data_IF_120139854051
#
_entry.id   IF_120139854051
#
_cell.length_a   1.000
_cell.length_b   1.000
_cell.length_c   1.000
_cell.angle_alpha   90.00
_cell.angle_beta   90.00
_cell.angle_gamma   90.00
#
_symmetry.space_group_name_H-M   'P 1'
#
loop_
_entity.id
_entity.type
_entity.pdbx_description
1 polymer ?
#
# COMPACT_ATOMS: atom_id res chain seq x y z
N UNK A 1 43.79 -5.78 -1.92
CA UNK A 1 45.26 -5.71 -2.45
C UNK A 1 44.93 -4.08 -3.58
N UNK A 2 45.58 -3.68 -3.85
CA UNK A 2 45.67 -2.55 -4.70
C UNK A 2 46.75 -2.86 -6.15
N UNK A 3 46.77 -2.29 -7.41
CA UNK A 3 47.22 -2.21 -8.35
C UNK A 3 47.09 -1.09 -9.53
N UNK A 4 48.76 -0.70 -9.64
CA UNK A 4 49.07 0.59 -10.02
C UNK A 4 49.77 0.89 -11.41
N UNK A 5 49.30 1.68 -12.31
CA UNK A 5 50.37 1.37 -13.02
C UNK A 5 50.61 2.84 -14.00
N UNK A 6 51.61 3.43 -14.83
CA UNK A 6 51.63 4.66 -15.23
C UNK A 6 51.87 4.29 -16.60
N UNK A 7 51.26 5.28 -17.45
CA UNK A 7 51.92 5.10 -19.03
C UNK A 7 52.41 5.73 -19.59
N UNK A 8 53.15 6.02 -20.65
CA UNK A 8 54.44 7.06 -21.05
C UNK A 8 54.11 8.22 -21.22
N UNK A 9 52.90 8.80 -20.74
CA UNK A 9 52.39 10.45 -20.43
C UNK A 9 52.31 10.15 -18.98
N UNK A 10 52.64 9.37 -17.90
CA UNK A 10 52.82 9.49 -16.64
C UNK A 10 51.97 9.42 -15.98
N UNK A 11 50.52 9.49 -16.72
CA UNK A 11 49.34 9.63 -16.07
C UNK A 11 49.35 8.12 -15.53
N UNK A 12 48.36 8.11 -13.95
CA UNK A 12 47.86 6.97 -13.08
C UNK A 12 46.79 6.01 -13.07
N UNK A 13 46.94 5.29 -13.68
CA UNK A 13 45.68 4.31 -13.25
C UNK A 13 46.19 3.14 -11.92
N UNK A 14 44.43 3.16 -11.22
CA UNK A 14 44.76 2.47 -10.27
C UNK A 14 43.51 1.21 -10.17
N UNK A 15 43.58 0.40 -9.91
CA UNK A 15 42.12 -0.42 -9.55
C UNK A 15 42.97 -0.86 -7.79
N UNK A 16 42.05 -1.16 -7.13
CA UNK A 16 41.90 -1.89 -6.18
C UNK A 16 40.93 -2.60 -5.64
N UNK A 17 40.90 -3.51 -4.99
CA UNK A 17 40.31 -5.21 -4.47
C UNK A 17 39.89 -5.17 -3.28
N UNK A 18 38.93 -4.76 -2.98
CA UNK A 18 38.82 -4.80 -0.98
C UNK A 18 38.44 -6.19 -0.70
N UNK A 19 38.21 -7.10 -1.53
CA UNK A 19 37.60 -8.51 -0.90
C UNK A 19 38.13 -9.49 -1.94
N UNK A 20 39.71 -9.62 -1.36
CA UNK A 20 40.47 -10.82 -1.82
C UNK A 20 40.26 -11.79 -0.61
N UNK A 21 39.35 -13.23 -1.22
CA UNK A 21 39.43 -14.13 0.09
C UNK A 21 40.60 -15.47 -0.47
N UNK A 22 41.14 -16.12 0.05
CA UNK A 22 42.04 -16.94 0.14
C UNK A 22 41.32 -18.13 0.70
N UNK A 23 40.53 -18.97 -0.15
CA UNK A 23 39.55 -20.29 0.09
C UNK A 23 41.22 -21.59 0.03
N UNK A 24 41.95 -21.60 0.51
CA UNK A 24 42.90 -22.89 0.04
C UNK A 24 43.49 -23.30 1.46
N UNK A 25 43.46 -24.63 1.69
CA UNK A 25 44.31 -26.04 2.66
C UNK A 25 43.67 -27.11 2.10
N UNK A 26 44.38 -27.95 2.25
CA UNK A 26 44.10 -29.89 1.43
C UNK A 26 42.57 -29.96 2.39
N UNK A 27 41.61 -30.70 2.17
CA UNK A 27 40.23 -30.84 2.70
C UNK A 27 40.70 -31.65 4.12
N UNK A 28 42.22 -32.39 3.35
CA UNK A 28 42.74 -33.53 4.43
C UNK A 28 43.21 -32.68 5.83
N UNK A 29 43.90 -31.68 5.45
CA UNK A 29 44.72 -31.25 6.26
C UNK A 29 43.73 -30.65 7.58
N UNK A 30 42.64 -30.16 6.92
CA UNK A 30 41.34 -29.56 7.88
C UNK A 30 40.18 -30.62 8.61
N UNK A 31 40.74 -32.01 7.96
CA UNK A 31 40.07 -33.26 8.29
C UNK A 31 40.83 -34.10 9.37
N UNK A 32 42.06 -33.39 9.50
CA UNK A 32 43.49 -34.39 10.29
C UNK A 32 44.01 -33.31 11.39
N UNK A 33 43.95 -31.88 11.39
CA UNK A 33 44.23 -31.01 12.56
C UNK A 33 42.29 -31.11 12.70
N UNK A 34 42.10 -31.34 13.86
CA UNK A 34 40.89 -30.99 14.27
C UNK A 34 40.60 -29.99 14.41
N UNK A 35 40.72 -29.05 13.66
CA UNK A 35 40.25 -27.41 13.92
C UNK A 35 38.71 -26.93 13.85
N UNK A 36 38.15 -27.35 15.11
CA UNK A 36 37.35 -26.69 16.05
C UNK A 36 36.95 -25.45 15.89
N UNK A 37 35.83 -24.87 15.10
CA UNK A 37 35.50 -23.59 15.00
C UNK A 37 34.37 -23.11 15.96
N UNK A 38 34.33 -22.00 16.44
CA UNK A 38 33.43 -21.51 17.27
C UNK A 38 31.79 -21.58 16.11
N UNK A 39 30.42 -22.56 17.01
CA UNK A 39 29.87 -22.39 16.05
C UNK A 39 28.75 -20.77 16.57
N UNK A 40 27.50 -20.60 15.43
CA UNK A 40 26.75 -19.93 15.92
C UNK A 40 25.44 -20.36 16.11
N UNK A 41 24.85 -21.02 17.41
CA UNK A 41 23.96 -21.19 17.98
C UNK A 41 22.64 -20.04 17.25
N UNK A 42 21.65 -20.76 17.33
CA UNK A 42 20.03 -19.74 16.85
C UNK A 42 19.93 -19.39 18.41
N UNK A 43 19.00 -18.06 17.94
CA UNK A 43 18.17 -17.50 19.43
C UNK A 43 16.67 -17.50 18.82
N UNK A 44 15.38 -18.55 19.58
CA UNK A 44 14.49 -18.22 19.30
C UNK A 44 13.70 -17.15 19.82
N UNK A 45 13.01 -16.24 19.59
CA UNK A 45 12.37 -14.96 20.11
C UNK A 45 11.16 -14.84 19.81
N UNK A 46 10.29 -15.01 21.04
CA UNK A 46 8.76 -15.40 20.95
C UNK A 46 8.20 -14.20 21.65
N UNK A 47 7.51 -13.67 20.88
CA UNK A 47 6.59 -12.58 21.49
C UNK A 47 5.27 -13.08 22.29
N UNK A 48 4.64 -12.27 23.19
CA UNK A 48 3.53 -12.19 23.53
C UNK A 48 2.25 -11.88 22.69
N UNK A 49 2.57 -10.75 21.37
CA UNK A 49 1.47 -10.88 20.42
C UNK A 49 2.74 -11.23 18.86
N UNK A 50 1.08 -10.89 17.74
CA UNK A 50 2.31 -10.88 16.92
C UNK A 50 1.85 -9.41 16.42
N UNK A 51 0.80 -8.80 17.12
CA UNK A 51 0.52 -7.10 16.02
C UNK A 51 -0.19 -6.29 17.35
N UNK A 52 0.66 -5.23 17.44
CA UNK A 52 0.69 -5.00 19.11
C UNK A 52 0.02 -2.80 18.27
N UNK A 53 -0.45 -2.44 19.52
CA UNK A 53 -0.76 -1.01 19.19
C UNK A 53 0.57 0.25 19.56
N UNK A 54 0.60 1.41 19.40
CA UNK A 54 1.29 2.24 20.05
C UNK A 54 0.98 2.44 21.72
N UNK A 55 2.39 2.61 22.59
CA UNK A 55 2.13 2.62 23.78
C UNK A 55 2.01 1.14 24.71
N UNK A 56 1.88 0.29 23.52
CA UNK A 56 1.60 -0.98 24.37
C UNK A 56 3.37 -1.70 25.03
N UNK A 57 2.82 -2.55 25.99
CA UNK A 57 3.60 -3.34 26.90
C UNK A 57 4.21 -4.33 25.78
N UNK A 58 5.19 -5.09 24.91
CA UNK A 58 5.47 -6.20 24.23
C UNK A 58 6.42 -6.86 25.30
N UNK A 59 6.38 -8.37 25.50
CA UNK A 59 6.80 -9.07 26.07
C UNK A 59 7.75 -10.19 24.77
N UNK A 60 8.77 -10.34 25.07
CA UNK A 60 9.66 -11.12 24.36
C UNK A 60 10.29 -12.06 25.47
N UNK A 61 9.78 -13.26 24.98
CA UNK A 61 10.69 -14.44 25.21
C UNK A 61 11.77 -14.73 24.93
N UNK A 62 12.69 -14.80 25.30
CA UNK A 62 14.41 -14.51 24.47
C UNK A 62 14.94 -16.56 25.02
N UNK A 63 14.57 -17.72 24.44
CA UNK A 63 15.06 -18.76 24.18
C UNK A 63 16.46 -18.84 24.24
N UNK A 64 17.29 -19.50 25.53
CA UNK A 64 18.53 -19.16 25.29
C UNK A 64 19.15 -20.91 24.94
N UNK A 65 20.36 -21.25 24.15
CA UNK A 65 20.65 -22.43 23.79
C UNK A 65 21.85 -22.78 24.52
N UNK A 66 22.18 -21.79 26.03
CA UNK A 66 23.05 -21.74 26.70
C UNK A 66 23.00 -21.17 27.99
N UNK A 67 23.77 -21.43 29.01
CA UNK A 67 23.84 -20.33 30.47
C UNK A 67 24.96 -20.53 30.99
N UNK A 68 26.03 -20.12 31.48
CA UNK A 68 25.72 -18.19 32.07
C UNK A 68 25.83 -17.51 30.61
N UNK A 69 25.16 -16.81 30.44
CA UNK A 69 25.68 -15.42 29.08
C UNK A 69 24.89 -14.41 29.43
N UNK A 70 25.35 -13.23 28.28
CA UNK A 70 25.36 -11.82 28.68
C UNK A 70 24.80 -11.49 27.29
N UNK A 71 23.73 -10.85 27.37
CA UNK A 71 23.09 -10.92 26.24
C UNK A 71 22.73 -9.15 25.55
N UNK A 72 22.78 -9.14 24.74
CA UNK A 72 22.58 -7.50 23.49
C UNK A 72 21.79 -7.68 22.58
N UNK A 73 20.50 -6.52 22.82
CA UNK A 73 19.00 -7.07 21.64
C UNK A 73 19.22 -5.33 22.10
N UNK A 74 18.67 -5.54 20.80
CA UNK A 74 18.68 -4.12 19.28
C UNK A 74 17.23 -4.29 18.87
N UNK A 75 16.75 -2.88 19.05
CA UNK A 75 15.53 -2.67 18.10
C UNK A 75 15.67 -1.86 17.15
N UNK A 76 15.56 -2.16 15.52
CA UNK A 76 15.61 -1.55 14.07
C UNK A 76 14.44 -1.42 13.23
N UNK A 77 13.82 -0.44 13.21
CA UNK A 77 12.99 0.39 12.28
C UNK A 77 13.89 1.24 11.20
N UNK A 78 14.54 0.62 9.96
CA UNK A 78 14.67 1.68 8.87
C UNK A 78 16.47 2.11 9.04
N UNK A 79 16.81 1.24 10.10
CA UNK A 79 18.28 2.21 10.69
C UNK A 79 18.50 3.02 11.49
N UNK A 80 16.87 3.23 11.99
CA UNK A 80 16.89 3.88 13.74
C UNK A 80 16.59 2.66 14.44
N UNK A 81 17.66 3.10 15.37
CA UNK A 81 18.68 2.06 16.42
C UNK A 81 17.94 2.42 18.08
N UNK A 82 17.16 1.72 18.67
CA UNK A 82 17.00 2.13 19.82
C UNK A 82 18.07 2.16 20.80
N UNK A 83 18.01 2.20 22.10
CA UNK A 83 19.35 1.94 23.54
C UNK A 83 19.26 0.67 23.34
N UNK A 84 20.74 -0.16 23.50
CA UNK A 84 20.66 -1.32 23.23
C UNK A 84 20.36 -2.04 24.50
N UNK A 85 19.82 -2.81 25.10
CA UNK A 85 19.33 -3.61 25.87
C UNK A 85 20.54 -4.58 26.19
N UNK A 86 20.90 -4.89 27.67
CA UNK A 86 21.98 -5.88 28.11
C UNK A 86 20.97 -6.34 29.59
N UNK A 87 21.44 -7.76 29.97
CA UNK A 87 21.25 -7.98 30.72
C UNK A 87 21.98 -9.78 30.67
N UNK A 88 22.36 -10.37 32.01
CA UNK A 88 22.79 -11.56 32.11
C UNK A 88 21.60 -12.89 32.38
N UNK A 89 22.05 -13.97 31.70
CA UNK A 89 20.99 -14.93 31.87
C UNK A 89 21.67 -16.36 32.69
N UNK A 90 21.02 -16.23 34.31
CA UNK A 90 21.67 -16.62 34.48
C UNK A 90 21.75 -18.37 34.40
N UNK A 91 22.73 -19.02 35.68
CA UNK A 91 23.64 -20.63 35.23
C UNK A 91 22.57 -21.11 35.72
N UNK A 92 21.87 -22.40 34.73
CA UNK A 92 20.54 -23.24 34.59
C UNK A 92 19.23 -22.29 34.02
N UNK A 93 19.55 -21.37 33.87
CA UNK A 93 18.05 -20.86 33.12
C UNK A 93 18.68 -20.47 31.58
N UNK A 94 17.38 -21.40 30.94
CA UNK A 94 17.41 -21.71 29.67
C UNK A 94 16.28 -20.34 28.66
N UNK A 95 15.59 -19.75 29.70
CA UNK A 95 15.12 -18.60 29.23
C UNK A 95 14.96 -16.88 29.68
N UNK A 96 14.72 -16.20 29.41
CA UNK A 96 13.92 -14.72 30.18
C UNK A 96 12.93 -14.14 29.09
N UNK A 97 12.17 -13.29 29.71
CA UNK A 97 11.44 -12.10 29.20
C UNK A 97 12.33 -10.83 29.45
N UNK A 98 12.17 -10.21 28.03
CA UNK A 98 12.62 -9.12 28.30
C UNK A 98 11.20 -8.12 27.83
N UNK A 99 10.53 -7.19 29.14
CA UNK A 99 9.70 -6.25 28.91
C UNK A 99 10.21 -4.85 28.00
N UNK A 100 9.76 -4.16 26.71
CA UNK A 100 9.56 -2.86 26.04
C UNK A 100 8.40 -2.56 25.78
N UNK A 101 8.18 -0.70 25.98
CA UNK A 101 7.29 -0.12 25.97
C UNK A 101 7.43 0.52 24.31
N UNK A 102 5.95 -0.39 23.26
CA UNK A 102 6.04 0.05 22.24
C UNK A 102 6.35 1.63 21.68
N UNK A 103 7.29 2.22 20.59
CA UNK A 103 7.29 3.37 20.26
C UNK A 103 5.95 3.77 18.72
N UNK A 104 5.61 5.24 18.41
CA UNK A 104 4.98 5.50 17.77
C UNK A 104 5.72 5.38 16.59
N UNK A 105 7.32 5.55 16.85
CA UNK A 105 8.03 5.78 15.59
C UNK A 105 8.30 4.31 14.96
N UNK A 106 7.81 3.13 15.12
CA UNK A 106 8.26 1.78 15.24
C UNK A 106 6.99 1.28 14.27
N UNK A 107 5.95 2.35 13.78
CA UNK A 107 4.89 1.97 13.06
C UNK A 107 5.25 2.38 11.59
N UNK A 108 5.10 1.19 10.69
CA UNK A 108 4.15 0.03 10.73
C UNK A 108 4.62 -1.10 11.29
N UNK A 109 6.02 -1.11 11.55
CA UNK A 109 6.88 -2.91 11.69
C UNK A 109 8.05 -2.36 12.48
N UNK A 110 8.99 -2.91 13.75
CA UNK A 110 10.01 -2.83 13.47
C UNK A 110 10.53 -4.46 13.80
N UNK A 111 12.43 -4.24 13.56
CA UNK A 111 12.74 -5.60 13.83
C UNK A 111 13.34 -5.87 15.39
N UNK A 112 13.26 -6.90 16.29
CA UNK A 112 14.02 -7.26 17.02
C UNK A 112 15.29 -8.06 16.93
N UNK A 113 16.44 -7.90 16.90
CA UNK A 113 17.92 -8.47 16.72
C UNK A 113 18.22 -8.61 18.42
N UNK A 114 18.75 -10.09 18.67
CA UNK A 114 19.16 -10.46 19.68
C UNK A 114 20.93 -11.55 19.66
N UNK A 115 21.62 -10.76 20.22
CA UNK A 115 22.94 -11.84 20.56
C UNK A 115 23.02 -11.83 21.71
N UNK A 116 23.76 -13.65 22.23
CA UNK A 116 23.74 -14.20 23.29
C UNK A 116 25.45 -14.08 23.21
N UNK A 117 26.36 -13.94 24.22
CA UNK A 117 27.50 -14.31 23.77
C UNK A 117 28.05 -15.21 25.35
N UNK A 118 28.69 -16.26 26.05
CA UNK A 118 28.68 -16.86 26.79
C UNK A 118 30.04 -18.02 26.78
N UNK A 119 29.76 -19.03 27.83
CA UNK A 119 31.13 -20.27 27.69
C UNK A 119 30.38 -21.69 27.77
N UNK A 120 30.30 -22.55 27.49
CA UNK A 120 30.25 -23.81 26.98
C UNK A 120 31.15 -25.00 27.49
N UNK A 121 31.19 -25.76 27.86
CA UNK A 121 31.84 -27.06 28.51
C UNK A 121 32.25 -27.40 26.86
N UNK A 122 34.02 -27.94 26.42
CA UNK A 122 34.22 -28.37 25.52
C UNK A 122 33.69 -29.83 25.33
N UNK A 123 32.76 -30.85 24.61
CA UNK A 123 32.45 -32.58 24.57
C UNK A 123 33.53 -33.17 24.43
N UNK A 124 34.74 -32.80 23.72
CA UNK A 124 35.85 -33.70 23.56
C UNK A 124 37.65 -33.71 23.94
N UNK A 125 37.28 -32.88 24.72
CA UNK A 125 38.67 -33.10 25.93
C UNK A 125 38.29 -33.40 27.67
N UNK A 126 39.69 -33.46 28.34
CA UNK A 126 39.49 -33.90 29.60
C UNK A 126 38.65 -32.68 30.71
N UNK A 127 38.30 -33.95 31.42
CA UNK A 127 37.81 -33.36 32.80
C UNK A 127 38.71 -32.51 33.15
N UNK A 128 38.02 -31.12 33.68
CA UNK A 128 38.97 -29.68 33.96
C UNK A 128 39.52 -28.87 32.70
N UNK A 129 38.93 -29.12 31.52
CA UNK A 129 39.31 -28.36 30.41
C UNK A 129 38.58 -27.11 30.07
N UNK A 130 39.42 -25.91 29.88
CA UNK A 130 38.28 -24.46 29.73
C UNK A 130 37.57 -24.38 28.99
N UNK A 131 36.33 -23.90 29.40
CA UNK A 131 35.14 -23.38 28.81
C UNK A 131 35.48 -23.15 26.94
N UNK A 132 34.93 -23.13 25.84
CA UNK A 132 34.73 -22.83 24.73
C UNK A 132 34.08 -21.51 24.60
N UNK A 133 34.23 -20.01 23.93
CA UNK A 133 33.43 -19.37 23.87
C UNK A 133 32.27 -20.13 23.18
N UNK A 134 30.81 -19.55 23.01
CA UNK A 134 29.89 -19.82 22.57
C UNK A 134 29.10 -18.26 22.30
N UNK A 135 28.60 -18.00 20.98
CA UNK A 135 27.44 -17.43 20.33
C UNK A 135 26.31 -17.57 19.87
N UNK A 136 25.21 -17.19 20.66
CA UNK A 136 23.89 -17.15 19.47
C UNK A 136 22.93 -16.07 18.87
N UNK A 137 22.66 -16.40 17.62
CA UNK A 137 22.26 -15.07 17.07
C UNK A 137 20.84 -15.18 16.95
N UNK A 138 19.52 -14.38 17.10
CA UNK A 138 18.11 -14.47 16.57
C UNK A 138 17.58 -13.23 16.39
N UNK A 139 16.55 -13.48 15.40
CA UNK A 139 15.65 -11.86 15.26
C UNK A 139 14.30 -12.48 14.63
N UNK A 140 13.75 -11.29 14.85
CA UNK A 140 12.33 -11.16 14.79
C UNK A 140 11.45 -10.04 14.36
N UNK A 141 10.84 -9.75 13.10
CA UNK A 141 9.66 -8.82 12.86
C UNK A 141 8.57 -9.01 13.47
N UNK A 142 8.05 -7.75 14.28
CA UNK A 142 7.06 -7.39 14.84
C UNK A 142 6.04 -6.43 14.00
N UNK A 143 4.54 -6.30 13.70
CA UNK A 143 3.83 -5.51 13.57
C UNK A 143 2.99 -4.56 14.59
N UNK A 144 3.43 -3.61 13.84
CA UNK A 144 2.70 -2.57 15.26
C UNK A 144 1.37 -1.46 14.32
N UNK A 145 0.22 -1.56 15.04
CA UNK A 145 -0.94 -1.06 13.84
C UNK A 145 -0.62 0.64 13.53
N UNK A 146 -1.43 1.01 12.58
CA UNK A 146 -1.21 2.12 11.61
C UNK A 146 -2.51 2.88 12.23
N UNK A 147 -3.12 2.06 13.04
CA UNK A 147 -4.77 2.99 13.21
C UNK A 147 -4.83 4.18 13.93
N UNK A 148 -3.89 4.28 14.43
CA UNK A 148 -3.49 5.92 14.87
C UNK A 148 -3.42 7.09 13.66
N UNK A 149 -2.99 6.36 12.39
CA UNK A 149 -3.07 7.60 10.86
C UNK A 149 -4.05 7.07 10.26
N UNK A 150 -5.70 6.43 10.75
CA UNK A 150 -6.09 6.03 9.90
C UNK A 150 -7.39 6.93 10.21
N UNK A 151 -8.02 7.07 9.32
CA UNK A 151 -9.27 8.08 8.73
C UNK A 151 -10.50 7.13 8.60
N UNK A 152 -11.82 6.75 8.95
CA UNK A 152 -12.83 6.72 8.48
C UNK A 152 -13.10 8.09 7.64
N UNK A 153 -13.63 7.32 6.47
CA UNK A 153 -14.37 8.16 5.49
C UNK A 153 -15.59 7.36 4.87
N UNK A 154 -16.82 7.57 5.52
CA UNK A 154 -18.37 7.84 4.83
C UNK A 154 -18.63 8.20 3.85
N UNK A 155 -18.94 7.44 2.68
CA UNK A 155 -19.57 8.62 1.49
C UNK A 155 -21.37 8.23 1.65
N UNK A 156 -21.83 9.31 1.76
CA UNK A 156 -23.08 9.22 1.92
C UNK A 156 -24.00 10.01 0.73
N UNK A 157 -25.33 9.82 0.57
CA UNK A 157 -26.36 10.77 -0.41
C UNK A 157 -27.46 10.87 0.18
N UNK A 158 -28.36 12.05 0.19
CA UNK A 158 -29.70 12.29 0.91
C UNK A 158 -30.34 11.47 0.43
N UNK A 159 -30.42 10.36 -0.78
CA UNK A 159 -31.46 9.24 -1.35
C UNK A 159 -30.96 8.31 -1.17
N UNK A 160 -30.27 7.76 0.07
CA UNK A 160 -29.70 6.51 -0.15
C UNK A 160 -30.67 5.16 -0.95
N UNK A 161 -30.18 4.39 -1.15
CA UNK A 161 -31.06 3.08 -1.80
C UNK A 161 -31.85 4.03 -3.53
N UNK A 162 -31.97 5.14 -3.77
CA UNK A 162 -32.58 5.86 -5.25
C UNK A 162 -31.71 5.66 -6.33
N UNK A 163 -32.76 4.97 -7.12
CA UNK A 163 -31.85 5.19 -8.41
C UNK A 163 -31.84 6.78 -9.38
N UNK A 164 -30.81 7.17 -9.89
CA UNK A 164 -31.03 8.55 -10.06
C UNK A 164 -31.50 8.83 -11.55
N UNK A 165 -31.72 9.99 -12.12
CA UNK A 165 -31.62 10.05 -13.19
C UNK A 165 -30.62 10.85 -14.25
N UNK A 166 -30.55 10.63 -14.95
CA UNK A 166 -29.68 11.58 -16.52
C UNK A 166 -29.96 12.83 -16.34
N UNK A 167 -28.48 13.73 -16.36
CA UNK A 167 -28.80 15.07 -16.29
C UNK A 167 -29.66 15.81 -14.13
N UNK A 168 -30.03 14.89 -13.75
CA UNK A 168 -29.89 15.55 -12.29
C UNK A 168 -29.13 15.85 -11.37
N UNK A 169 -29.53 16.59 -10.39
CA UNK A 169 -28.05 17.42 -9.34
C UNK A 169 -29.01 16.29 -8.46
N UNK A 170 -27.40 15.93 -7.96
CA UNK A 170 -27.04 14.65 -6.83
C UNK A 170 -26.37 15.65 -5.69
N UNK A 171 -26.59 15.29 -4.71
CA UNK A 171 -25.59 15.47 -3.29
C UNK A 171 -25.03 14.58 -2.92
N UNK A 172 -23.71 14.78 -2.83
CA UNK A 172 -23.08 12.98 -2.15
C UNK A 172 -22.69 13.91 -0.93
N UNK A 173 -22.78 13.57 0.51
CA UNK A 173 -22.26 14.05 1.86
C UNK A 173 -21.03 13.30 2.32
N UNK A 174 -20.15 13.72 2.40
CA UNK A 174 -18.60 13.05 2.97
C UNK A 174 -18.37 13.17 4.39
N UNK A 175 -18.44 12.11 5.20
CA UNK A 175 -18.64 12.21 7.01
C UNK A 175 -16.83 11.88 6.95
N UNK A 176 -16.16 12.30 7.56
CA UNK A 176 -14.98 11.99 8.07
C UNK A 176 -14.73 12.36 9.67
N UNK A 177 -14.26 10.81 10.41
CA UNK A 177 -13.94 11.00 11.73
C UNK A 177 -12.55 10.06 12.30
N UNK A 178 -12.14 10.20 13.36
CA UNK A 178 -10.76 9.35 13.68
C UNK A 178 -11.10 8.05 13.20
N UNK A 179 -10.03 7.10 12.79
CA UNK A 179 -10.20 5.66 13.37
C UNK A 179 -10.36 5.21 14.83
N UNK A 180 -10.04 5.84 15.30
CA UNK A 180 -10.34 5.33 16.41
C UNK A 180 -11.06 5.68 17.81
N UNK A 181 -11.05 6.61 18.05
CA UNK A 181 -12.12 7.38 18.57
C UNK A 181 -13.45 8.02 18.15
N UNK A 182 -13.65 7.64 16.45
CA UNK A 182 -14.77 8.18 16.00
C UNK A 182 -14.82 9.76 16.09
N UNK A 183 -14.11 10.38 16.60
CA UNK A 183 -14.52 11.57 16.81
C UNK A 183 -14.28 12.36 15.26
N UNK A 184 -15.03 13.63 14.77
CA UNK A 184 -15.09 14.36 13.74
C UNK A 184 -13.99 14.82 13.58
N UNK A 185 -13.33 14.97 12.35
CA UNK A 185 -11.81 15.65 12.05
C UNK A 185 -12.58 16.97 11.38
N UNK A 186 -11.98 18.09 12.03
CA UNK A 186 -11.85 19.59 11.21
C UNK A 186 -11.02 19.62 10.13
N UNK A 187 -11.33 20.41 9.05
CA UNK A 187 -10.25 20.83 7.90
C UNK A 187 -9.28 19.52 7.30
N UNK A 188 -10.15 18.34 7.20
CA UNK A 188 -9.15 17.04 6.57
C UNK A 188 -9.48 17.46 5.21
N UNK A 189 -8.12 17.60 4.45
CA UNK A 189 -8.90 17.67 2.95
C UNK A 189 -9.37 16.23 2.10
N UNK A 190 -9.84 16.68 1.08
CA UNK A 190 -10.92 15.67 0.86
C UNK A 190 -10.66 16.17 -1.08
N UNK A 191 -9.98 14.81 -1.90
CA UNK A 191 -10.27 14.76 -3.19
C UNK A 191 -11.55 14.11 -3.59
N UNK A 192 -12.45 14.39 -4.57
CA UNK A 192 -13.79 13.50 -5.06
C UNK A 192 -13.60 12.87 -6.41
N UNK A 193 -13.60 12.05 -6.74
CA UNK A 193 -13.75 11.22 -7.97
C UNK A 193 -15.08 10.45 -8.37
N UNK A 194 -15.62 10.58 -9.05
CA UNK A 194 -17.20 10.05 -9.72
C UNK A 194 -16.76 9.35 -11.43
N UNK A 195 -16.50 8.32 -11.12
CA UNK A 195 -15.58 7.90 -12.40
C UNK A 195 -17.32 6.50 -13.02
N UNK A 196 -17.58 6.59 -14.39
CA UNK A 196 -18.13 5.37 -14.62
C UNK A 196 -17.13 3.64 -14.65
N UNK A 197 -18.22 2.59 -13.92
CA UNK A 197 -17.69 1.75 -13.85
C UNK A 197 -16.95 0.82 -14.85
N UNK A 198 -17.85 0.90 -15.73
CA UNK A 198 -17.82 0.62 -17.12
C UNK A 198 -16.46 0.49 -17.89
N UNK A 199 -15.81 1.85 -17.18
CA UNK A 199 -14.46 1.95 -17.13
C UNK A 199 -13.29 1.44 -16.69
N UNK A 200 -13.92 1.25 -15.47
CA UNK A 200 -12.86 0.89 -14.25
C UNK A 200 -12.49 -0.49 -14.43
N UNK A 201 -13.95 -1.10 -15.07
CA UNK A 201 -13.92 -2.91 -15.10
C UNK A 201 -13.19 -3.27 -16.42
N UNK A 202 -13.06 -2.55 -17.27
CA UNK A 202 -12.13 -3.24 -18.29
C UNK A 202 -10.70 -3.39 -18.09
N UNK A 203 -10.18 -2.33 -16.78
CA UNK A 203 -8.90 -2.65 -16.42
C UNK A 203 -8.86 -3.44 -15.11
N UNK A 204 -9.96 -3.58 -14.37
CA UNK A 204 -10.08 -3.83 -13.10
C UNK A 204 -9.26 -3.05 -12.19
N UNK A 205 -9.33 -1.81 -11.98
CA UNK A 205 -8.62 -0.15 -11.68
C UNK A 205 -9.26 -0.54 -10.29
N UNK A 206 -8.07 -0.34 -9.21
CA UNK A 206 -8.74 0.27 -7.50
C UNK A 206 -8.17 1.19 -7.44
N UNK A 207 -8.33 2.34 -6.11
CA UNK A 207 -7.40 2.98 -5.65
C UNK A 207 -6.73 2.15 -4.55
N UNK A 208 -5.98 2.22 -4.32
CA UNK A 208 -4.71 1.65 -3.28
C UNK A 208 -5.28 2.78 -1.82
N UNK A 209 -4.75 2.52 -0.94
CA UNK A 209 -5.32 2.82 0.19
C UNK A 209 -3.63 4.17 0.29
N UNK A 210 -4.00 5.48 0.57
CA UNK A 210 -2.83 6.19 0.66
C UNK A 210 -2.01 5.63 2.13
N UNK A 211 -3.26 5.13 2.94
CA UNK A 211 -2.09 4.54 4.18
C UNK A 211 -1.50 3.54 4.31
N UNK A 212 -1.29 3.02 2.88
CA UNK A 212 -0.19 1.45 2.55
C UNK A 212 0.89 2.84 1.34
N UNK A 213 0.77 3.71 1.15
CA UNK A 213 1.27 4.50 -0.21
C UNK A 213 2.80 4.98 0.61
N UNK A 214 2.24 5.61 2.21
CA UNK A 214 2.73 6.19 3.08
C UNK A 214 3.45 5.52 4.54
N UNK A 215 3.12 4.49 4.77
CA UNK A 215 3.40 3.76 5.52
C UNK A 215 3.02 2.39 5.04
N UNK A 216 4.32 2.23 4.52
CA UNK A 216 4.51 1.20 3.85
C UNK A 216 4.89 -0.07 4.88
N UNK A 217 5.67 -1.47 4.38
CA UNK A 217 6.39 -2.44 5.85
C UNK A 217 7.54 -1.51 5.49
N UNK A 218 8.57 -1.90 6.22
CA UNK A 218 9.61 -1.06 6.38
C UNK A 218 10.57 -2.54 6.36
N UNK A 219 11.65 -2.39 6.05
CA UNK A 219 12.77 -2.88 6.43
C UNK A 219 14.01 -2.66 7.35
N UNK A 220 14.32 -3.90 7.68
CA UNK A 220 15.72 -3.96 8.75
C UNK A 220 16.94 -3.40 7.36
N UNK A 221 17.86 -2.21 8.24
CA UNK A 221 18.70 -1.46 7.64
C UNK A 221 20.10 -2.70 8.58
N UNK A 222 20.26 -2.97 9.22
CA UNK A 222 21.11 -3.31 10.19
C UNK A 222 21.34 -4.60 9.70
N UNK A 223 22.62 -4.38 9.08
CA UNK A 223 23.42 -6.14 8.68
C UNK A 223 24.30 -6.08 9.87
N UNK A 224 24.12 -7.58 10.56
CA UNK A 224 25.14 -8.10 11.38
C UNK A 224 26.56 -8.98 11.12
N UNK A 225 27.42 -8.91 11.30
CA UNK A 225 29.03 -9.31 10.89
C UNK A 225 29.09 -9.66 12.38
N UNK A 226 29.37 -11.32 11.99
CA UNK A 226 30.07 -11.95 13.35
C UNK A 226 31.34 -12.48 12.59
N UNK A 227 32.53 -12.37 12.94
CA UNK A 227 33.86 -13.08 12.56
C UNK A 227 34.43 -14.30 13.40
N UNK A 228 33.48 -14.65 14.85
CA UNK A 228 33.62 -15.57 15.45
C UNK A 228 33.74 -16.70 14.97
N UNK A 229 32.51 -17.30 13.82
CA UNK A 229 32.67 -18.74 13.24
C UNK A 229 34.07 -18.55 12.49
N UNK A 230 34.92 -17.85 12.33
CA UNK A 230 36.48 -17.59 11.56
C UNK A 230 37.22 -17.73 12.65
N UNK A 231 37.02 -17.85 13.96
CA UNK A 231 38.38 -17.82 14.88
C UNK A 231 38.27 -19.30 15.06
N UNK A 232 39.52 -19.65 15.30
CA UNK A 232 40.18 -21.04 15.58
C UNK A 232 40.30 -21.71 17.35
N UNK A 233 39.53 -22.36 17.70
CA UNK A 233 39.35 -22.86 18.87
C UNK A 233 40.83 -23.68 18.95
N UNK A 234 41.89 -23.41 19.80
CA UNK A 234 43.05 -24.08 20.31
C UNK A 234 42.76 -25.27 21.59
N UNK A 235 43.67 -26.05 20.62
CA UNK A 235 43.22 -27.62 21.79
C UNK A 235 44.49 -27.31 22.50
N UNK A 236 44.43 -27.51 24.12
CA UNK A 236 44.97 -27.43 25.29
C UNK A 236 47.12 -27.13 24.59
N UNK A 237 46.83 -28.19 24.55
CA UNK A 237 48.23 -28.37 24.16
C UNK A 237 48.77 -26.57 23.33
N UNK A 238 48.00 -26.79 21.84
CA UNK A 238 48.06 -25.24 21.12
C UNK A 238 47.95 -24.16 22.00
N UNK A 239 47.44 -23.99 23.05
CA UNK A 239 46.85 -22.79 23.84
C UNK A 239 48.32 -22.79 24.72
N UNK A 240 49.00 -23.87 25.23
CA UNK A 240 50.19 -23.78 26.04
C UNK A 240 51.07 -23.39 25.28
N UNK A 241 51.36 -23.49 24.03
CA UNK A 241 52.53 -23.49 23.20
C UNK A 241 52.20 -22.14 22.57
N UNK A 242 51.22 -21.10 22.50
CA UNK A 242 50.93 -19.95 21.98
C UNK A 242 50.95 -19.33 23.45
N UNK A 243 50.64 -19.18 24.28
CA UNK A 243 50.99 -18.65 25.48
C UNK A 243 52.63 -18.31 25.77
N UNK A 244 53.56 -19.67 25.58
CA UNK A 244 55.14 -19.47 25.25
C UNK A 244 55.18 -18.25 24.44
N UNK A 245 54.70 -18.63 22.99
CA UNK A 245 55.04 -17.75 22.13
C UNK A 245 54.65 -16.44 22.33
N UNK A 246 53.39 -15.77 23.20
CA UNK A 246 52.79 -14.60 23.15
C UNK A 246 53.97 -14.07 24.47
N UNK A 247 54.39 -14.86 25.47
CA UNK A 247 55.02 -14.02 26.37
C UNK A 247 56.56 -13.63 25.54
N UNK A 248 57.24 -14.36 24.46
CA UNK A 248 58.38 -14.22 24.02
C UNK A 248 57.82 -12.88 23.02
N UNK A 249 56.60 -12.44 22.21
CA UNK A 249 56.77 -11.30 21.39
C UNK A 249 56.12 -10.07 21.70
N UNK A 250 56.32 -9.81 23.31
CA UNK A 250 55.84 -8.72 24.00
C UNK A 250 57.23 -8.07 23.97
N UNK A 251 57.93 -7.98 23.33
CA UNK A 251 59.00 -7.44 23.47
C UNK A 251 59.77 -6.77 22.05
N UNK A 252 58.76 -6.51 21.28
CA UNK A 252 58.87 -6.64 20.05
C UNK A 252 57.22 -5.15 19.15
N UNK A 253 56.66 -4.91 20.13
CA UNK A 253 55.87 -4.05 19.37
C UNK A 253 55.68 -2.47 19.69
N UNK A 254 56.97 -1.41 19.46
CA UNK A 254 56.67 -0.26 19.35
C UNK A 254 57.15 -0.56 18.06
N UNK A 255 56.08 1.43 17.93
CA UNK A 255 56.03 2.08 16.09
C UNK A 255 55.19 0.97 15.15
N UNK A 256 54.05 0.98 15.76
CA UNK A 256 53.16 1.55 14.16
C UNK A 256 52.76 2.81 14.33
N UNK A 257 52.52 3.97 13.44
CA UNK A 257 53.01 5.76 13.59
C UNK A 257 51.17 5.84 12.44
N UNK A 258 50.47 6.89 13.04
CA UNK A 258 49.19 7.37 12.86
C UNK A 258 49.74 8.25 11.68
N UNK A 259 48.49 8.17 10.39
CA UNK A 259 48.67 9.36 9.46
C UNK A 259 47.50 9.31 8.80
N UNK A 260 46.87 10.46 9.00
CA UNK A 260 45.25 10.78 7.87
C UNK A 260 45.62 12.15 7.31
N UNK A 261 44.18 12.76 6.90
CA UNK A 261 43.66 13.77 6.61
C UNK A 261 44.61 13.93 4.79
N UNK A 262 44.19 14.82 4.04
CA UNK A 262 43.25 15.68 3.38
C UNK A 262 42.93 15.51 2.24
N UNK A 263 41.57 16.11 1.65
CA UNK A 263 40.45 16.84 1.57
C UNK A 263 39.59 17.28 0.06
N UNK A 264 38.70 17.77 0.52
CA UNK A 264 37.62 17.79 -0.71
C UNK A 264 37.46 19.27 -1.18
N UNK A 265 37.16 19.16 -3.11
CA UNK A 265 37.18 20.47 -3.11
C UNK A 265 35.53 20.50 -3.76
N UNK A 266 35.11 22.03 -4.45
CA UNK A 266 33.58 22.20 -4.30
C UNK A 266 33.08 22.68 -5.89
N UNK A 267 31.82 22.89 -6.00
CA UNK A 267 30.84 23.50 -7.01
C UNK A 267 31.56 24.34 -8.21
N UNK A 268 30.91 24.63 -9.38
CA UNK A 268 29.76 25.99 -9.92
C UNK A 268 29.39 25.78 -10.89
N UNK A 269 28.39 25.71 -11.02
CA UNK A 269 27.03 26.81 -12.08
C UNK A 269 27.08 25.93 -13.56
N UNK A 270 26.10 26.69 -14.37
CA UNK A 270 24.96 27.65 -14.28
C UNK A 270 23.69 27.37 -15.47
N UNK A 271 22.53 27.57 -14.96
CA UNK A 271 21.62 28.67 -16.08
C UNK A 271 20.98 27.95 -17.33
N UNK A 272 19.88 27.76 -18.56
CA UNK A 272 18.38 28.80 -18.14
C UNK A 272 17.62 28.79 -19.37
N UNK A 273 16.51 28.88 -19.69
CA UNK A 273 15.44 29.17 -18.73
C UNK A 273 13.80 29.54 -19.64
N UNK A 274 13.04 28.76 -19.39
CA UNK A 274 11.55 29.18 -19.90
C UNK A 274 10.43 28.89 -21.20
N UNK A 275 9.53 28.77 -20.97
CA UNK A 275 8.45 28.89 -22.39
C UNK A 275 7.23 28.55 -21.96
N UNK A 276 5.97 29.00 -22.52
CA UNK A 276 5.20 29.50 -22.31
C UNK A 276 3.74 29.47 -23.31
N UNK A 277 2.79 28.76 -22.98
CA UNK A 277 1.81 28.46 -24.19
C UNK A 277 0.10 28.90 -23.65
N UNK A 278 -0.46 29.33 -24.41
CA UNK A 278 -2.13 29.56 -23.99
C UNK A 278 -2.93 29.43 -24.58
N UNK A 279 -4.34 28.91 -24.10
CA UNK A 279 -5.22 28.77 -24.95
C UNK A 279 -6.83 28.26 -24.01
N UNK A 280 -8.28 28.82 -24.46
CA UNK A 280 -9.27 28.32 -23.56
C UNK A 280 -10.58 29.12 -23.95
N UNK A 281 -11.51 28.43 -23.64
CA UNK A 281 -12.60 29.07 -23.94
C UNK A 281 -13.97 28.25 -24.91
N UNK A 282 -15.22 27.95 -24.88
CA UNK A 282 -15.90 27.74 -25.96
C UNK A 282 -17.13 27.30 -25.48
N UNK A 283 -18.08 27.65 -25.01
CA UNK A 283 -19.41 27.22 -24.84
C UNK A 283 -20.91 27.68 -25.65
N UNK A 284 -21.63 26.53 -25.68
CA UNK A 284 -22.76 27.62 -27.02
C UNK A 284 -23.93 26.51 -26.30
N UNK A 285 -25.09 27.51 -25.51
CA UNK A 285 -26.58 26.55 -25.31
C UNK A 285 -27.19 26.67 -26.96
N UNK A 286 -28.01 25.89 -26.97
CA UNK A 286 -29.45 25.83 -27.87
C UNK A 286 -30.56 24.94 -27.31
N UNK A 287 -32.11 25.85 -26.75
CA UNK A 287 -33.67 25.02 -26.68
C UNK A 287 -33.27 23.71 -26.71
N UNK A 288 -34.46 23.35 -25.67
CA UNK A 288 -34.67 22.41 -25.08
C UNK A 288 -36.11 21.57 -26.21
N UNK A 289 -35.73 20.92 -27.33
CA UNK A 289 -36.37 19.86 -27.54
C UNK A 289 -36.49 19.33 -26.92
N UNK A 290 -36.73 17.76 -27.01
CA UNK A 290 -37.10 16.42 -26.49
C UNK A 290 -35.74 15.88 -26.15
N UNK A 291 -34.66 16.59 -24.99
CA UNK A 291 -33.20 16.67 -25.14
C UNK A 291 -32.74 15.18 -25.33
N UNK A 292 -31.74 15.55 -26.70
CA UNK A 292 -31.34 14.25 -26.97
C UNK A 292 -30.62 14.44 -26.24
N UNK A 293 -30.01 13.29 -25.54
CA UNK A 293 -28.49 13.04 -24.51
C UNK A 293 -27.70 12.86 -25.69
N UNK A 294 -26.49 13.85 -24.88
CA UNK A 294 -25.39 14.30 -25.31
C UNK A 294 -24.35 14.45 -24.95
N UNK A 295 -24.30 14.57 -23.45
CA UNK A 295 -23.08 14.52 -22.34
C UNK A 295 -22.58 13.08 -21.69
N UNK A 296 -21.67 12.30 -22.73
CA UNK A 296 -21.54 10.92 -22.64
C UNK A 296 -20.19 10.90 -21.82
N UNK A 297 -19.79 11.84 -20.79
CA UNK A 297 -18.65 11.78 -20.29
C UNK A 297 -18.62 10.30 -18.71
N UNK A 298 -17.43 10.05 -18.89
CA UNK A 298 -17.46 8.84 -18.35
C UNK A 298 -16.82 9.57 -16.84
N UNK A 299 -15.95 10.58 -16.49
CA UNK A 299 -15.81 11.08 -15.67
C UNK A 299 -16.74 12.07 -15.06
N UNK A 300 -17.65 11.94 -14.42
CA UNK A 300 -18.68 12.83 -13.77
C UNK A 300 -18.53 13.88 -13.14
N UNK A 301 -17.50 13.70 -12.16
CA UNK A 301 -16.72 14.58 -11.27
C UNK A 301 -15.52 14.04 -11.00
N UNK A 302 -14.67 15.32 -10.80
CA UNK A 302 -13.27 15.97 -10.06
C UNK A 302 -13.14 16.70 -9.49
N UNK A 303 -12.88 16.67 -7.55
CA UNK A 303 -13.05 17.80 -7.41
C UNK A 303 -11.14 17.66 -6.65
N UNK A 304 -10.57 18.50 -6.60
CA UNK A 304 -9.15 17.81 -6.60
C UNK A 304 -8.66 18.20 -4.84
N UNK A 305 -9.53 19.42 -4.24
CA UNK A 305 -9.23 19.85 -2.77
C UNK A 305 -10.95 20.26 -2.20
N UNK A 306 -11.10 19.64 -1.41
CA UNK A 306 -12.06 20.88 -0.28
C UNK A 306 -11.76 20.38 0.92
N UNK A 307 -12.46 20.77 1.87
CA UNK A 307 -12.02 21.00 3.04
C UNK A 307 -13.28 20.52 4.47
N UNK A 308 -13.42 19.77 5.24
CA UNK A 308 -14.33 19.62 6.26
C UNK A 308 -14.78 20.62 7.17
N UNK A 309 -15.59 20.93 7.55
CA UNK A 309 -16.19 21.85 8.58
C UNK A 309 -15.97 21.17 10.17
N UNK A 310 -16.54 21.93 10.96
CA UNK A 310 -16.00 21.19 12.56
C UNK A 310 -16.88 19.89 13.17
N UNK A 311 -18.07 19.56 11.84
CA UNK A 311 -18.67 18.54 11.87
C UNK A 311 -17.99 17.19 11.12
N UNK A 312 -17.34 17.09 10.50
CA UNK A 312 -16.33 16.22 9.97
C UNK A 312 -16.87 16.12 8.51
N UNK A 313 -17.71 16.71 7.97
CA UNK A 313 -18.44 16.84 6.79
C UNK A 313 -17.99 17.97 5.72
N UNK A 314 -18.11 17.28 4.49
CA UNK A 314 -18.17 17.96 3.65
C UNK A 314 -19.30 17.80 2.89
N UNK A 315 -20.03 18.90 1.86
CA UNK A 315 -21.44 17.99 1.06
C UNK A 315 -20.86 18.85 -0.63
N UNK A 316 -21.26 17.76 -1.36
CA UNK A 316 -21.23 18.15 -2.69
C UNK A 316 -22.20 18.21 -4.11
N UNK A 317 -22.32 19.28 -4.45
CA UNK A 317 -23.66 19.10 -5.28
C UNK A 317 -23.37 18.93 -6.81
N UNK A 318 -23.50 18.01 -7.03
CA UNK A 318 -23.29 17.25 -8.57
C UNK A 318 -24.14 17.05 -9.57
N UNK A 319 -24.31 17.52 -10.81
CA UNK A 319 -24.57 17.70 -12.15
C UNK A 319 -24.35 16.21 -13.03
N UNK A 320 -25.13 15.18 -13.04
CA UNK A 320 -25.15 14.27 -13.44
C UNK A 320 -24.81 14.03 -15.03
N UNK A 321 -23.93 13.67 -15.31
CA UNK A 321 -23.52 12.87 -17.29
C UNK A 321 -25.62 12.35 -17.70
N UNK A 322 -25.29 12.62 -19.16
CA UNK A 322 -26.32 11.58 -19.71
C UNK A 322 -26.54 10.31 -19.71
N UNK A 323 -25.19 9.62 -18.96
CA UNK A 323 -25.17 8.04 -18.87
C UNK A 323 -26.13 7.10 -18.26
N UNK A 324 -26.30 6.18 -18.64
CA UNK A 324 -27.31 5.27 -17.96
C UNK A 324 -26.40 4.11 -17.54
N UNK A 325 -25.73 4.20 -16.34
CA UNK A 325 -24.72 3.82 -16.24
C UNK A 325 -24.74 3.77 -14.39
N UNK A 326 -23.46 2.76 -13.76
CA UNK A 326 -23.37 2.74 -12.49
C UNK A 326 -21.76 3.59 -12.32
N UNK A 327 -21.57 4.72 -11.71
CA UNK A 327 -20.51 5.23 -11.26
C UNK A 327 -19.95 4.78 -9.83
N UNK A 328 -18.98 4.72 -9.93
CA UNK A 328 -18.31 4.65 -8.07
C UNK A 328 -17.41 5.86 -8.34
N UNK A 329 -17.78 6.23 -6.62
CA UNK A 329 -17.35 7.07 -6.13
C UNK A 329 -15.64 6.85 -5.39
N UNK A 330 -14.72 7.58 -5.21
CA UNK A 330 -14.02 7.50 -4.19
C UNK A 330 -13.65 9.52 -3.55
N UNK A 331 -13.75 9.03 -2.37
CA UNK A 331 -13.11 10.21 -1.41
C UNK A 331 -12.27 9.79 -0.67
N UNK A 332 -10.89 10.51 -1.36
CA UNK A 332 -9.49 10.25 -0.78
C UNK A 332 -9.62 11.55 0.85
N UNK A 333 -9.45 11.02 1.78
CA UNK A 333 -9.64 11.65 2.83
C UNK A 333 -7.94 12.26 3.30
N UNK A 334 -7.08 13.33 4.09
CA UNK A 334 -5.94 13.51 4.50
C UNK A 334 -6.08 14.68 5.70
N UNK A 335 -5.22 14.66 6.84
CA UNK A 335 -5.26 15.57 7.44
C UNK A 335 -3.42 14.94 8.61
N UNK A 336 -2.89 15.97 7.97
CA UNK A 336 -1.23 16.23 8.39
C UNK A 336 -1.23 14.55 8.02
N UNK A 337 -0.92 13.75 9.24
CA UNK A 337 -0.66 12.32 8.70
C UNK A 337 -0.97 11.27 9.01
N UNK A 338 -2.71 11.73 9.27
CA UNK A 338 -3.75 11.06 9.12
C UNK A 338 -4.38 10.68 7.23
N UNK A 339 -4.71 9.58 7.03
CA UNK A 339 -5.27 9.17 5.96
C UNK A 339 -6.33 8.10 5.36
N UNK A 340 -7.28 8.01 4.62
CA UNK A 340 -8.19 7.20 4.72
C UNK A 340 -8.71 7.40 2.95
N UNK A 341 -9.69 6.62 2.92
CA UNK A 341 -10.37 6.21 1.67
C UNK A 341 -11.92 5.51 1.81
N UNK A 342 -12.63 5.84 1.17
CA UNK A 342 -14.33 6.13 1.28
C UNK A 342 -14.48 5.67 -0.31
N UNK A 343 -15.39 4.92 -0.47
CA UNK A 343 -16.04 4.10 -1.49
C UNK A 343 -17.35 4.01 -1.53
N UNK A 344 -18.07 4.35 -2.25
CA UNK A 344 -19.62 4.01 -2.67
C UNK A 344 -19.79 3.72 -4.33
N UNK A 345 -21.19 3.61 -4.39
CA UNK A 345 -21.44 3.58 -6.34
C UNK A 345 -22.72 3.42 -6.02
N UNK A 346 -23.58 4.39 -7.07
CA UNK A 346 -24.91 4.63 -7.57
C UNK A 346 -25.06 4.70 -8.90
N UNK A 347 -26.65 3.98 -9.17
CA UNK A 347 -27.11 3.80 -10.12
C UNK A 347 -27.84 4.97 -10.66
N UNK A 348 -27.21 5.28 -12.02
CA UNK A 348 -28.23 6.16 -13.26
C UNK A 348 -29.46 5.33 -14.17
N UNK A 349 -30.24 5.75 -13.99
CA UNK A 349 -31.31 4.73 -15.34
C UNK A 349 -32.49 5.72 -15.27
N UNK A 350 -33.28 5.42 -16.65
CA UNK A 350 -34.19 6.13 -16.78
C UNK A 350 -35.56 5.13 -15.98
N UNK A 351 -36.51 6.17 -15.13
CA UNK A 351 -37.74 5.26 -14.80
C UNK A 351 -38.60 4.38 -15.59
N UNK A 352 -38.79 4.58 -16.99
CA UNK A 352 -39.64 4.46 -17.88
C UNK A 352 -38.50 4.63 -19.00
N UNK A 353 -38.07 2.96 -18.92
CA UNK A 353 -37.29 2.99 -20.97
C UNK A 353 -38.20 2.45 -22.19
N UNK A 354 -37.97 3.30 -23.02
CA UNK A 354 -39.30 2.94 -24.70
C UNK A 354 -37.80 2.42 -25.44
N UNK A 355 -38.95 1.22 -25.91
CA UNK A 355 -37.86 0.39 -26.92
C UNK A 355 -38.83 0.18 -28.65
N UNK A 356 -38.42 1.31 -29.31
CA UNK A 356 -39.72 0.87 -30.23
C UNK A 356 -38.93 -0.43 -31.21
N UNK A 357 -40.03 -1.16 -31.77
CA UNK A 357 -39.23 -2.52 -32.79
C UNK A 357 -39.80 -2.46 -33.88
N UNK A 358 -39.32 -1.53 -34.87
CA UNK A 358 -39.31 -1.30 -35.79
C UNK A 358 -39.36 -2.01 -36.88
N UNK A 359 -39.66 -2.47 -38.17
CA UNK A 359 -38.91 -3.28 -39.33
C UNK A 359 -38.22 -2.43 -40.01
N UNK A 360 -37.18 -3.13 -40.24
CA UNK A 360 -36.03 -2.31 -41.60
C UNK A 360 -36.50 -1.98 -42.00
N UNK A 361 -37.08 -2.28 -42.85
CA UNK A 361 -37.99 -1.26 -44.32
C UNK A 361 -39.04 -1.64 -44.20
N UNK A 362 -40.01 -0.98 -44.83
CA UNK A 362 -41.54 -1.18 -45.58
C UNK A 362 -41.48 -0.08 -46.65
N UNK A 363 -41.96 -0.59 -48.27
CA UNK A 363 -42.71 -0.29 -49.07
C UNK A 363 -43.64 0.34 -49.32
N UNK A 364 -43.80 1.40 -50.45
CA UNK A 364 -45.01 2.27 -50.71
C UNK A 364 -46.39 1.15 -50.92
N UNK A 365 -47.18 1.13 -49.36
CA UNK A 365 -48.32 0.52 -49.64
C UNK A 365 -48.61 -0.87 -48.24
N UNK A 366 -47.08 -0.90 -48.17
CA UNK A 366 -47.09 -2.17 -47.43
C UNK A 366 -47.74 -1.98 -45.94
N UNK A 367 -48.31 -2.21 -45.23
CA UNK A 367 -48.75 -2.24 -43.80
C UNK A 367 -48.22 -2.99 -42.58
N UNK A 368 -48.13 -2.42 -41.21
CA UNK A 368 -47.54 -2.67 -40.28
C UNK A 368 -48.58 -2.78 -38.84
N UNK A 369 -47.48 -3.08 -37.84
CA UNK A 369 -47.77 -3.33 -37.03
C UNK A 369 -46.83 -2.87 -36.44
N UNK A 370 -46.62 -1.35 -35.75
CA UNK A 370 -45.24 -1.08 -35.03
C UNK A 370 -45.77 -1.14 -33.69
N UNK A 371 -45.06 -1.99 -33.11
CA UNK A 371 -44.58 -2.02 -31.53
C UNK A 371 -43.66 -1.09 -30.89
N UNK A 372 -43.98 -0.59 -30.07
CA UNK A 372 -43.34 -0.48 -28.87
C UNK A 372 -43.11 -0.60 -27.74
N UNK A 373 -42.48 -1.19 -27.06
CA UNK A 373 -42.14 -1.52 -25.85
C UNK A 373 -42.01 -0.78 -24.43
N UNK A 374 -42.93 -0.37 -23.80
CA UNK A 374 -42.58 0.19 -22.50
C UNK A 374 -42.11 -0.78 -21.41
N UNK A 375 -41.03 0.04 -21.10
CA UNK A 375 -40.39 -0.89 -19.33
C UNK A 375 -40.56 0.07 -18.20
N UNK A 376 -41.06 -0.12 -17.15
CA UNK A 376 -40.84 0.36 -16.12
C UNK A 376 -39.78 -0.06 -15.09
N UNK A 377 -38.84 0.95 -14.78
CA UNK A 377 -37.44 0.37 -13.59
C UNK A 377 -37.51 0.55 -12.59
N UNK A 378 -38.91 1.09 -11.96
CA UNK A 378 -38.95 1.21 -10.81
C UNK A 378 -40.01 0.88 -9.83
N UNK A 379 -39.84 0.25 -8.79
CA UNK A 379 -41.23 -0.12 -7.83
C UNK A 379 -42.34 1.13 -7.80
N UNK A 380 -42.57 1.68 -8.26
CA UNK A 380 -44.02 2.65 -8.12
C UNK A 380 -44.53 2.06 -9.85
N UNK A 381 -45.84 2.42 -9.64
CA UNK A 381 -46.23 2.35 -10.59
C UNK A 381 -46.75 3.95 -12.08
N UNK A 382 -46.75 3.62 -12.96
CA UNK A 382 -47.08 4.37 -13.73
C UNK A 382 -48.75 4.55 -14.49
N UNK A 383 -49.78 6.28 -14.93
CA UNK A 383 -50.28 6.04 -15.60
C UNK A 383 -49.16 7.07 -16.98
N UNK A 384 -49.23 6.07 -17.71
CA UNK A 384 -48.25 6.64 -18.90
C UNK A 384 -49.57 7.19 -20.19
N UNK A 385 -49.04 8.23 -20.71
CA UNK A 385 -49.86 8.57 -22.30
C UNK A 385 -48.66 8.24 -23.03
N UNK A 386 -48.72 7.76 -23.67
CA UNK A 386 -47.49 7.37 -25.09
C UNK A 386 -48.55 7.15 -26.23
N UNK A 387 -47.70 8.33 -27.39
CA UNK A 387 -48.51 8.48 -28.35
C UNK A 387 -47.38 8.20 -29.54
N UNK A 388 -47.46 7.72 -30.68
CA UNK A 388 -47.06 7.59 -31.90
C UNK A 388 -47.15 8.59 -33.07
N UNK A 389 -46.61 9.50 -33.46
CA UNK A 389 -46.83 10.22 -34.37
C UNK A 389 -46.28 9.81 -36.00
N UNK A 390 -46.80 9.75 -36.97
CA UNK A 390 -46.30 9.45 -38.27
C UNK A 390 -45.86 10.31 -39.17
N UNK A 391 -44.97 10.48 -39.90
CA UNK A 391 -44.39 11.53 -41.10
C UNK A 391 -44.77 10.61 -41.90
N UNK A 392 -45.26 11.09 -43.13
CA UNK A 392 -44.92 10.18 -44.62
C UNK A 392 -45.54 8.65 -44.47
N UNK A 393 -46.15 8.11 -43.86
CA UNK A 393 -46.69 7.76 -43.19
C UNK A 393 -48.03 7.75 -42.76
N UNK A 394 -49.09 6.45 -42.92
CA UNK A 394 -50.60 7.04 -41.93
C UNK A 394 -50.79 6.21 -40.54
N UNK A 395 -51.76 5.91 -39.63
CA UNK A 395 -51.89 4.90 -38.83
C UNK A 395 -53.58 4.38 -39.52
N UNK A 396 -53.88 3.20 -39.42
CA UNK A 396 -54.86 2.64 -39.50
C UNK A 396 -55.81 2.85 -38.93
N UNK A 397 -56.46 3.58 -38.11
CA UNK A 397 -57.05 3.89 -37.26
C UNK A 397 -58.60 3.94 -37.79
N UNK A 398 -59.74 3.18 -37.47
CA UNK A 398 -60.66 2.93 -38.41
C UNK A 398 -62.05 3.79 -38.74
N UNK A 399 -61.70 5.31 -38.63
CA UNK A 399 -62.49 6.25 -38.57
C UNK A 399 -62.11 8.01 -38.90
N UNK A 400 -60.72 8.00 -39.25
CA UNK A 400 -59.90 8.99 -39.62
C UNK A 400 -58.38 8.50 -39.78
N UNK A 401 -57.75 8.68 -41.10
CA UNK A 401 -56.27 8.87 -41.36
C UNK A 401 -55.69 9.83 -40.69
N UNK A 402 -55.12 9.65 -39.35
CA UNK A 402 -54.97 10.08 -38.42
C UNK A 402 -52.78 10.04 -38.48
N UNK A 403 -52.21 11.44 -38.18
CA UNK A 403 -50.68 11.10 -38.30
C UNK A 403 -50.22 10.82 -36.88
N UNK A 404 -51.56 10.62 -35.83
CA UNK A 404 -51.19 10.73 -34.95
C UNK A 404 -51.73 9.40 -33.70
N UNK A 405 -51.57 8.50 -33.23
CA UNK A 405 -52.19 7.49 -32.43
C UNK A 405 -51.67 7.64 -30.95
N UNK A 406 -52.77 7.72 -29.88
CA UNK A 406 -52.52 7.92 -28.68
C UNK A 406 -53.47 6.58 -27.58
N UNK A 407 -52.02 6.17 -26.52
CA UNK A 407 -53.07 4.67 -26.24
C UNK A 407 -52.52 5.60 -24.31
N UNK A 408 -53.16 5.82 -23.65
CA UNK A 408 -53.31 5.25 -21.87
C UNK A 408 -53.24 4.43 -21.46
N UNK A 409 -52.14 3.70 -20.36
CA UNK A 409 -51.95 2.52 -19.62
C UNK A 409 -51.11 2.59 -18.29
N UNK A 410 -51.38 2.03 -17.46
CA UNK A 410 -50.94 1.89 -16.06
C UNK A 410 -49.74 0.96 -16.18
N UNK A 411 -48.89 1.03 -16.21
CA UNK A 411 -47.28 0.39 -16.26
C UNK A 411 -47.09 -0.25 -15.02
N UNK A 412 -47.47 -1.22 -14.78
CA UNK A 412 -46.97 -1.63 -13.36
C UNK A 412 -45.57 -1.95 -12.59
N UNK A 413 -45.00 -1.43 -11.31
CA UNK A 413 -44.03 -1.89 -11.11
C UNK A 413 -43.02 -3.03 -11.23
N UNK A 414 -42.06 -2.25 -12.08
CA UNK A 414 -40.41 -3.39 -12.71
C UNK A 414 -41.30 -4.49 -14.02
N UNK A 415 -42.20 -4.06 -14.79
CA UNK A 415 -42.91 -4.44 -15.62
C UNK A 415 -42.92 -4.12 -17.08
N UNK A 416 -42.97 -4.65 -17.93
CA UNK A 416 -42.85 -4.22 -19.27
C UNK A 416 -44.66 -4.30 -20.34
N UNK A 417 -44.78 -3.24 -21.47
CA UNK A 417 -46.38 -3.64 -21.80
C UNK A 417 -46.05 -3.02 -23.44
N UNK A 418 -45.72 -3.85 -24.21
CA UNK A 418 -46.23 -3.56 -25.45
C UNK A 418 -47.33 -3.14 -26.02
N UNK A 419 -47.23 -1.94 -26.88
CA UNK A 419 -48.62 -1.18 -27.34
C UNK A 419 -47.76 -1.29 -28.87
N UNK A 420 -49.13 -1.53 -29.67
CA UNK A 420 -48.92 -1.40 -30.90
C UNK A 420 -49.82 -0.97 -31.60
N UNK A 421 -49.17 0.06 -32.80
CA UNK A 421 -49.57 1.12 -34.00
C UNK A 421 -50.09 0.27 -35.34
N UNK A 422 -50.87 0.30 -35.54
CA UNK A 422 -51.42 0.37 -37.15
C UNK A 422 -50.78 1.10 -37.89
N UNK A 423 -50.17 1.01 -38.85
CA UNK A 423 -49.81 1.66 -40.07
C UNK A 423 -50.12 1.29 -41.90
#
# INVERSE_FOLDING_TARGET
MSYSVKDEQGRLAMSFYDNFYVSGGHKKEIETQKVDYIPTDTITIVPNAKNYQPDDTCELLILAPFSSANSLVIFDCEGQVSQPMQFQIESGKNSTTVEIKISKDWIPNFKVHAELTGSIPRETEVTDSPHRPAIATGSVTLEVSRDVYKLNVFINTKETNKTYTPSSIIHIDVDVTQYLDNLPVDKAEICLIVVDEAVLSLTGHKLDSPLDIFYPNRSANITQYHDRNHCLLFNMQDIEKFKKDMQQRQSSFDHIELCCERSMPKYMSMACSAGVGYGGFGDSNAEQQIAVRSNFNPLACWIPLSMTNSSGRVSFEIKLPDNLTRYHVWALATNDKQYGLGEMSFTVQLPIMIRPSLPRFLNYGDTAHISVILQNQTDLFFLLHAGLRATNAKLLTSQTNQQALGYSIVLQPSKRAALTFPL
#
